data_IF_116896773112
#
_entry.id   IF_116896773112
#
_cell.length_a   1.000
_cell.length_b   1.000
_cell.length_c   1.000
_cell.angle_alpha   90.00
_cell.angle_beta   90.00
_cell.angle_gamma   90.00
#
_symmetry.space_group_name_H-M   'P 1'
#
loop_
_entity.id
_entity.type
_entity.pdbx_description
1 polymer ?
#
# COMPACT_ATOMS: atom_id res chain seq x y z
N UNK A 1 36.92 12.04 -11.47
CA UNK A 1 35.44 11.45 -10.67
C UNK A 1 34.58 11.36 -12.14
N UNK A 2 33.63 10.46 -12.28
CA UNK A 2 32.84 10.55 -13.18
C UNK A 2 31.65 10.75 -12.40
N UNK A 3 30.52 11.48 -13.12
CA UNK A 3 29.63 12.67 -11.91
C UNK A 3 28.42 11.82 -11.78
N UNK A 4 28.39 10.19 -12.52
CA UNK A 4 27.14 9.63 -12.65
C UNK A 4 25.74 9.96 -13.46
N UNK A 5 25.86 11.04 -14.28
CA UNK A 5 24.83 11.46 -15.01
C UNK A 5 24.92 11.82 -16.62
N UNK A 6 26.46 11.82 -17.14
CA UNK A 6 26.55 11.57 -18.66
C UNK A 6 27.11 9.89 -18.76
N UNK A 7 27.06 10.04 -20.12
CA UNK A 7 28.09 8.97 -20.88
C UNK A 7 27.63 8.83 -22.10
N UNK A 8 27.95 7.43 -23.07
CA UNK A 8 28.26 7.34 -23.89
C UNK A 8 27.84 5.83 -24.20
N UNK A 9 26.64 6.38 -25.07
CA UNK A 9 26.00 4.68 -25.60
C UNK A 9 26.69 4.46 -26.67
N UNK A 10 26.95 2.97 -27.13
CA UNK A 10 27.38 2.97 -28.75
C UNK A 10 25.96 1.87 -28.95
N UNK A 11 25.97 2.82 -30.66
CA UNK A 11 24.99 1.60 -31.24
C UNK A 11 25.91 1.20 -33.09
N UNK A 12 26.15 0.08 -33.22
CA UNK A 12 26.79 0.04 -34.44
C UNK A 12 28.44 0.29 -33.86
N UNK A 13 28.80 0.71 -32.99
CA UNK A 13 30.04 1.49 -32.53
C UNK A 13 30.05 2.92 -32.83
N UNK A 14 29.16 3.29 -33.17
CA UNK A 14 28.58 4.85 -33.36
C UNK A 14 28.34 5.35 -32.26
N UNK A 15 29.14 6.46 -31.56
CA UNK A 15 29.02 7.10 -30.48
C UNK A 15 27.91 7.91 -30.17
N UNK A 16 26.88 8.02 -29.16
CA UNK A 16 26.03 8.70 -29.23
C UNK A 16 26.19 9.38 -27.67
N UNK A 17 26.38 10.74 -27.55
CA UNK A 17 26.00 11.56 -25.72
C UNK A 17 24.94 10.95 -25.08
N UNK A 18 25.09 10.70 -23.84
CA UNK A 18 23.96 10.06 -23.18
C UNK A 18 24.21 11.02 -22.35
N UNK A 19 22.39 11.16 -21.06
CA UNK A 19 22.42 11.93 -20.32
C UNK A 19 21.30 11.35 -19.34
N UNK A 20 21.86 10.63 -18.11
CA UNK A 20 20.65 10.07 -17.21
C UNK A 20 19.83 11.41 -16.52
N UNK A 21 18.50 11.35 -16.48
CA UNK A 21 17.37 12.39 -16.35
C UNK A 21 16.44 12.02 -15.13
N UNK A 22 16.24 12.79 -14.09
CA UNK A 22 14.85 12.64 -13.34
C UNK A 22 13.70 12.61 -14.36
N UNK A 23 12.85 10.88 -14.16
CA UNK A 23 10.98 11.33 -14.71
C UNK A 23 10.81 12.16 -13.42
N UNK A 24 9.63 12.56 -14.06
CA UNK A 24 8.05 13.17 -13.12
C UNK A 24 7.69 11.93 -12.49
N UNK A 25 7.41 11.16 -13.12
CA UNK A 25 6.52 10.16 -12.30
C UNK A 25 7.64 8.57 -12.32
N UNK A 26 6.94 7.53 -11.08
CA UNK A 26 7.18 6.15 -11.17
C UNK A 26 6.57 5.77 -11.69
N UNK A 27 7.00 4.83 -12.82
CA UNK A 27 6.79 3.67 -13.71
C UNK A 27 7.14 2.17 -12.80
N UNK A 28 6.10 1.52 -12.54
CA UNK A 28 6.42 0.18 -12.44
C UNK A 28 5.94 -0.72 -13.66
N UNK A 29 7.29 -1.43 -13.75
CA UNK A 29 7.52 -2.45 -14.87
C UNK A 29 6.95 -3.56 -13.85
N UNK A 30 6.01 -4.37 -14.87
CA UNK A 30 5.39 -5.64 -14.17
C UNK A 30 5.36 -7.07 -15.62
N UNK A 31 5.72 -7.85 -15.31
CA UNK A 31 5.43 -8.79 -16.50
C UNK A 31 4.28 -10.05 -16.00
N UNK A 32 3.82 -10.11 -17.37
CA UNK A 32 2.73 -11.60 -17.09
C UNK A 32 2.85 -12.50 -18.10
N UNK A 33 1.84 -13.89 -18.14
CA UNK A 33 2.20 -15.12 -19.22
C UNK A 33 0.98 -14.81 -19.34
N UNK A 34 -0.02 -14.75 -18.77
CA UNK A 34 -1.71 -14.85 -19.40
C UNK A 34 -2.38 -13.69 -20.17
N UNK A 35 -1.16 -12.34 -19.84
CA UNK A 35 -2.17 -10.92 -20.17
C UNK A 35 -3.14 -10.81 -19.34
N UNK A 36 -3.54 -11.49 -17.89
CA UNK A 36 -4.33 -11.11 -17.36
C UNK A 36 -3.84 -10.96 -15.63
N UNK A 37 -2.92 -11.95 -15.65
CA UNK A 37 -2.22 -11.70 -13.86
C UNK A 37 -0.99 -11.01 -14.39
N UNK A 38 -0.85 -9.96 -13.75
CA UNK A 38 0.91 -9.25 -13.66
C UNK A 38 1.31 -8.86 -12.29
N UNK A 39 2.83 -9.16 -12.07
CA UNK A 39 3.77 -9.15 -11.44
C UNK A 39 4.71 -8.42 -11.57
N UNK A 40 5.25 -7.71 -10.76
CA UNK A 40 5.96 -6.27 -10.51
C UNK A 40 7.10 -6.66 -10.26
N UNK A 41 8.14 -6.07 -11.19
CA UNK A 41 9.59 -6.59 -11.41
C UNK A 41 10.75 -5.74 -11.15
N UNK A 42 9.92 -4.00 -11.22
CA UNK A 42 11.06 -3.08 -11.03
C UNK A 42 9.93 -1.68 -11.11
N UNK A 43 10.92 -0.78 -10.25
CA UNK A 43 10.22 0.93 -10.13
C UNK A 43 11.61 1.28 -11.13
N UNK A 44 10.85 2.26 -11.98
CA UNK A 44 11.36 3.06 -12.90
C UNK A 44 11.18 4.46 -12.92
N UNK A 45 12.45 5.27 -11.89
CA UNK A 45 12.19 6.68 -12.18
C UNK A 45 13.10 7.58 -12.81
N UNK A 46 13.67 7.24 -13.62
CA UNK A 46 14.95 7.72 -14.51
C UNK A 46 15.08 7.02 -16.03
N UNK A 47 15.54 8.13 -16.56
CA UNK A 47 15.82 7.57 -18.29
C UNK A 47 17.13 8.40 -18.81
N UNK A 48 17.71 7.65 -19.82
CA UNK A 48 19.11 7.76 -20.01
C UNK A 48 18.69 8.28 -21.81
N UNK A 49 18.71 9.79 -21.60
CA UNK A 49 18.25 10.20 -23.19
C UNK A 49 19.73 10.18 -23.90
N UNK A 50 19.72 9.96 -25.42
CA UNK A 50 20.56 9.84 -26.11
C UNK A 50 20.42 10.84 -27.17
N UNK A 51 21.51 11.61 -27.75
CA UNK A 51 21.55 12.62 -28.49
C UNK A 51 23.16 12.47 -29.45
N UNK A 52 22.32 12.90 -31.13
CA UNK A 52 23.53 12.77 -31.86
C UNK A 52 24.44 14.11 -31.78
N UNK A 53 23.98 15.49 -31.51
CA UNK A 53 24.88 16.46 -31.67
C UNK A 53 25.26 16.96 -30.20
N UNK A 54 25.38 15.59 -28.95
CA UNK A 54 25.76 16.13 -28.00
C UNK A 54 27.46 15.58 -27.49
N UNK A 55 28.12 16.39 -26.74
CA UNK A 55 28.83 16.28 -26.44
C UNK A 55 29.44 15.37 -25.70
N UNK A 56 30.21 14.38 -26.37
CA UNK A 56 30.83 12.97 -25.77
C UNK A 56 31.36 12.95 -24.64
N UNK A 57 32.33 13.92 -24.11
CA UNK A 57 33.39 14.05 -22.80
C UNK A 57 32.52 15.39 -22.00
N UNK A 58 31.82 16.13 -21.83
CA UNK A 58 31.42 17.11 -21.03
C UNK A 58 32.16 17.63 -19.94
N UNK A 59 32.64 19.09 -19.98
CA UNK A 59 33.06 19.27 -18.85
C UNK A 59 32.74 19.07 -17.09
N UNK A 60 33.73 18.39 -16.80
CA UNK A 60 33.82 18.29 -15.48
C UNK A 60 33.72 19.59 -14.79
N UNK A 61 32.35 20.03 -14.05
CA UNK A 61 32.74 20.97 -13.21
C UNK A 61 32.90 20.22 -11.73
N UNK A 62 34.42 21.24 -11.75
CA UNK A 62 34.89 20.55 -10.63
C UNK A 62 34.14 21.37 -9.11
N UNK A 63 34.33 20.34 -8.36
CA UNK A 63 33.34 20.87 -7.21
C UNK A 63 34.38 22.50 -6.23
N UNK A 64 34.12 23.59 -6.66
CA UNK A 64 34.26 25.27 -6.72
C UNK A 64 33.88 25.10 -4.92
N UNK A 65 34.98 25.33 -3.83
CA UNK A 65 34.86 24.59 -2.98
C UNK A 65 33.60 25.37 -1.71
N UNK A 66 33.99 25.12 -0.56
CA UNK A 66 33.45 25.11 0.74
C UNK A 66 32.65 26.78 1.26
N UNK A 67 32.42 27.75 0.15
CA UNK A 67 31.75 29.13 0.26
C UNK A 67 30.61 28.89 0.15
N UNK A 68 29.74 29.61 0.93
CA UNK A 68 28.61 29.82 1.23
C UNK A 68 27.12 30.00 -0.07
N UNK A 69 27.92 30.45 -0.67
CA UNK A 69 27.36 31.00 -2.12
C UNK A 69 27.04 29.83 -3.34
N UNK A 70 28.02 28.59 -2.99
CA UNK A 70 28.09 27.70 -3.88
C UNK A 70 26.66 26.84 -3.77
N UNK A 71 25.62 26.80 -2.63
CA UNK A 71 24.52 25.87 -2.43
C UNK A 71 23.38 26.57 -3.42
N UNK A 72 23.34 27.82 -3.44
CA UNK A 72 22.80 28.18 -4.33
C UNK A 72 22.57 27.75 -6.00
N UNK A 73 23.59 27.86 -6.53
CA UNK A 73 24.38 27.92 -7.92
C UNK A 73 24.13 25.88 -7.66
N UNK A 74 24.58 24.82 -6.69
CA UNK A 74 24.29 23.45 -6.94
C UNK A 74 22.37 23.15 -6.98
N UNK A 75 21.56 24.15 -6.07
CA UNK A 75 20.25 23.91 -6.62
C UNK A 75 19.60 24.52 -7.94
N UNK A 76 20.67 24.78 -8.81
CA UNK A 76 20.36 25.02 -10.49
C UNK A 76 21.07 24.06 -11.18
N UNK A 77 22.24 23.33 -10.60
CA UNK A 77 22.78 22.42 -11.34
C UNK A 77 21.96 20.64 -11.55
N UNK A 78 21.29 20.74 -9.97
CA UNK A 78 20.21 19.38 -9.77
C UNK A 78 19.35 19.76 -11.68
N UNK A 79 18.33 20.57 -11.63
CA UNK A 79 17.78 21.23 -12.72
C UNK A 79 18.17 20.75 -13.82
N UNK A 80 19.39 21.00 -14.40
CA UNK A 80 19.81 20.21 -15.65
C UNK A 80 19.17 18.59 -15.73
N UNK A 81 19.13 18.20 -15.03
CA UNK A 81 19.08 16.81 -15.29
C UNK A 81 17.26 16.38 -14.92
N UNK A 82 16.35 17.30 -14.48
CA UNK A 82 14.93 17.19 -13.82
C UNK A 82 13.73 17.08 -15.50
N UNK A 83 13.50 15.75 -15.73
CA UNK A 83 12.41 15.71 -16.87
C UNK A 83 11.64 16.24 -16.43
N UNK A 84 10.98 17.22 -17.68
CA UNK A 84 9.27 17.88 -17.08
C UNK A 84 8.28 16.80 -17.96
N UNK A 85 8.48 15.87 -18.27
CA UNK A 85 7.42 15.01 -18.91
C UNK A 85 7.00 13.70 -18.36
N UNK A 86 6.45 13.28 -18.42
CA UNK A 86 5.49 11.82 -18.52
C UNK A 86 6.32 10.80 -20.07
N UNK A 87 6.32 9.66 -19.75
CA UNK A 87 6.47 9.43 -21.02
C UNK A 87 5.33 9.07 -21.85
N UNK A 88 4.20 9.00 -21.35
CA UNK A 88 2.90 8.71 -22.47
C UNK A 88 2.44 10.30 -22.48
N UNK A 89 1.68 10.21 -23.95
CA UNK A 89 1.27 11.83 -24.53
C UNK A 89 0.50 12.42 -23.54
N UNK A 90 -0.65 11.91 -22.65
CA UNK A 90 -1.34 12.54 -21.78
C UNK A 90 -0.52 13.26 -20.56
N UNK A 91 0.73 13.16 -20.33
CA UNK A 91 1.54 13.55 -19.16
C UNK A 91 2.71 14.58 -19.88
N UNK A 92 2.19 14.98 -20.96
CA UNK A 92 3.42 16.45 -21.30
C UNK A 92 3.24 17.29 -20.26
N UNK A 93 3.90 17.82 -19.89
CA UNK A 93 4.10 19.06 -18.50
C UNK A 93 3.97 18.51 -17.55
N UNK A 94 3.58 17.22 -16.48
CA UNK A 94 3.05 17.11 -15.60
C UNK A 94 3.79 17.38 -14.55
N UNK A 95 4.59 18.21 -14.54
CA UNK A 95 5.53 18.72 -13.04
C UNK A 95 4.87 19.76 -12.71
N UNK A 96 4.54 20.54 -14.12
CA UNK A 96 3.83 22.12 -14.26
C UNK A 96 2.69 21.76 -14.29
N UNK A 97 1.92 20.83 -14.67
CA UNK A 97 0.23 20.87 -15.08
C UNK A 97 -0.38 19.84 -14.57
N UNK A 98 0.02 18.97 -14.13
CA UNK A 98 -0.90 18.07 -13.14
C UNK A 98 -0.53 17.80 -11.63
N UNK A 99 0.98 17.66 -11.05
CA UNK A 99 1.13 17.67 -10.61
C UNK A 99 1.02 18.73 -9.27
N UNK A 100 -0.32 18.44 -8.37
CA UNK A 100 -0.45 19.27 -6.84
C UNK A 100 1.18 19.95 -6.46
N UNK A 101 1.39 21.44 -6.19
CA UNK A 101 2.16 21.60 -5.89
C UNK A 101 2.12 21.53 -4.47
N UNK A 102 3.04 20.76 -3.41
CA UNK A 102 3.20 20.80 -1.71
C UNK A 102 3.31 22.56 -1.29
N UNK A 103 2.29 23.10 -0.60
CA UNK A 103 2.29 24.56 0.01
C UNK A 103 3.46 23.75 1.29
N UNK A 104 4.61 24.39 1.28
CA UNK A 104 5.55 24.66 1.95
C UNK A 104 4.72 25.39 3.06
N UNK A 105 4.87 24.58 4.40
CA UNK A 105 4.71 24.60 5.79
C UNK A 105 6.17 25.75 6.41
N UNK A 106 6.29 26.70 6.15
CA UNK A 106 6.89 27.72 6.89
C UNK A 106 7.94 27.71 7.81
N UNK A 107 7.50 26.96 8.98
CA UNK A 107 8.41 26.60 9.67
C UNK A 107 9.03 25.20 9.81
N UNK A 108 8.78 24.37 8.91
CA UNK A 108 9.27 22.78 8.95
C UNK A 108 10.64 23.08 8.18
N UNK A 109 10.93 23.47 7.09
CA UNK A 109 12.38 23.80 6.60
C UNK A 109 12.91 25.13 6.59
N UNK A 110 13.16 25.67 7.76
CA UNK A 110 13.67 26.85 8.11
C UNK A 110 15.06 27.11 8.66
N UNK A 111 16.35 26.96 7.56
CA UNK A 111 17.55 25.93 7.90
C UNK A 111 18.21 27.08 9.13
N UNK A 112 17.83 28.70 9.23
CA UNK A 112 18.52 29.82 9.54
C UNK A 112 17.49 29.92 11.43
N UNK A 113 16.63 28.88 11.43
CA UNK A 113 15.75 28.82 12.51
C UNK A 113 16.94 26.82 13.23
N UNK A 114 16.68 26.03 12.10
CA UNK A 114 17.31 25.10 12.68
C UNK A 114 18.93 25.15 12.76
N UNK A 115 19.78 26.42 12.46
CA UNK A 115 21.06 27.04 12.88
C UNK A 115 21.28 27.20 14.33
N UNK A 116 20.17 28.08 14.52
CA UNK A 116 19.70 28.76 15.49
C UNK A 116 19.41 28.00 16.64
N UNK A 117 18.69 26.96 16.78
CA UNK A 117 18.04 25.78 17.65
C UNK A 117 19.51 25.15 17.57
N UNK A 118 20.16 24.43 16.93
CA UNK A 118 21.49 23.99 17.27
C UNK A 118 22.75 24.99 17.86
N UNK A 119 22.60 26.01 17.63
CA UNK A 119 23.56 27.04 18.35
C UNK A 119 22.89 27.11 19.96
N UNK A 120 21.64 27.35 20.12
CA UNK A 120 21.37 27.42 21.64
C UNK A 120 21.92 26.00 22.38
N UNK A 121 20.90 24.76 21.36
CA UNK A 121 21.87 23.59 22.30
C UNK A 121 23.12 23.30 22.09
N UNK A 122 23.67 23.84 21.74
CA UNK A 122 25.39 23.68 21.86
C UNK A 122 26.22 24.35 22.37
N UNK A 123 25.37 25.80 22.84
CA UNK A 123 25.73 26.88 23.78
C UNK A 123 25.21 26.04 25.50
N UNK A 124 23.82 25.68 25.57
CA UNK A 124 23.15 24.90 27.15
C UNK A 124 24.28 23.47 27.14
N UNK A 125 24.74 22.42 26.21
CA UNK A 125 25.73 21.66 26.21
C UNK A 125 26.94 22.13 27.09
N UNK A 126 27.31 23.21 26.82
CA UNK A 126 28.36 23.59 27.33
C UNK A 126 28.42 24.62 28.55
N UNK A 127 27.24 24.67 29.26
CA UNK A 127 26.58 25.72 30.05
C UNK A 127 26.93 24.41 31.39
N UNK A 128 27.23 24.88 32.74
CA UNK A 128 26.86 24.17 34.02
C UNK A 128 25.49 23.94 34.57
N UNK A 129 24.52 24.56 34.29
CA UNK A 129 22.84 24.59 34.13
C UNK A 129 22.53 25.11 33.36
N UNK A 130 21.45 24.45 33.00
CA UNK A 130 20.89 25.27 31.74
C UNK A 130 19.04 25.50 32.91
N UNK A 131 18.29 26.75 32.44
CA UNK A 131 16.57 27.04 32.91
C UNK A 131 16.46 27.77 31.97
N UNK A 132 14.87 26.91 31.48
CA UNK A 132 13.78 27.78 30.09
C UNK A 132 12.41 28.35 31.13
N UNK A 133 11.99 28.76 29.95
CA UNK A 133 10.38 29.42 30.67
C UNK A 133 9.52 30.05 29.37
N UNK A 134 8.73 29.84 29.57
CA UNK A 134 8.21 30.49 28.82
C UNK A 134 6.94 32.03 29.35
N UNK A 135 7.54 33.27 28.97
CA UNK A 135 7.33 34.13 29.36
C UNK A 135 5.63 35.00 28.44
N UNK A 136 4.58 34.72 28.44
CA UNK A 136 4.01 35.39 28.25
C UNK A 136 3.72 36.96 28.14
N UNK A 137 3.63 37.57 26.78
CA UNK A 137 4.16 38.56 26.60
C UNK A 137 3.37 40.25 27.71
N UNK A 138 2.02 39.38 28.28
CA UNK A 138 0.95 40.30 28.81
C UNK A 138 1.12 40.95 30.01
N UNK A 139 1.85 39.26 30.87
CA UNK A 139 1.93 39.53 32.61
C UNK A 139 3.21 40.80 32.69
N UNK A 140 2.99 41.86 32.20
CA UNK A 140 3.97 43.06 32.82
C UNK A 140 2.87 44.47 33.07
N UNK A 141 1.80 44.74 33.74
CA UNK A 141 1.18 45.73 33.93
C UNK A 141 -0.13 44.95 34.50
N UNK A 142 -0.89 46.38 35.48
CA UNK A 142 -2.25 46.21 35.88
C UNK A 142 -1.91 44.63 37.08
N UNK A 143 -1.16 45.67 38.09
CA UNK A 143 -1.48 44.91 39.30
C UNK A 143 -1.66 45.97 40.82
N UNK A 144 -2.60 46.88 40.26
CA UNK A 144 -3.15 47.72 41.61
C UNK A 144 -3.97 48.84 40.87
N UNK A 145 -5.60 48.19 41.03
CA UNK A 145 -6.90 48.45 41.26
C UNK A 145 -8.16 47.62 41.46
N UNK A 146 -8.20 48.43 42.84
CA UNK A 146 -9.77 47.57 43.07
C UNK A 146 -11.27 48.21 42.34
N UNK A 147 -11.99 47.05 42.52
CA UNK A 147 -13.39 48.28 41.95
C UNK A 147 -14.31 46.87 40.93
N UNK A 148 -15.34 45.98 41.63
CA UNK A 148 -15.97 45.35 41.17
C UNK A 148 -17.31 46.05 40.84
N UNK A 149 -17.73 45.46 39.36
CA UNK A 149 -19.00 46.02 39.63
C UNK A 149 -19.43 44.65 38.65
N UNK A 150 -21.04 44.00 38.18
CA UNK A 150 -21.49 43.00 37.69
C UNK A 150 -22.88 43.41 36.39
N UNK A 151 -23.20 42.84 35.71
CA UNK A 151 -24.25 43.11 34.78
C UNK A 151 -23.11 43.58 33.50
N UNK A 152 -23.76 43.31 32.05
CA UNK A 152 -25.03 42.92 31.79
C UNK A 152 -25.53 41.33 31.04
N UNK A 153 -26.66 40.85 31.11
CA UNK A 153 -27.36 39.77 30.81
C UNK A 153 -27.94 39.50 29.61
N UNK A 154 -28.31 38.94 29.05
CA UNK A 154 -29.46 38.61 27.77
C UNK A 154 -29.55 39.32 26.74
N UNK A 155 -30.20 38.96 25.32
CA UNK A 155 -30.36 37.49 24.64
C UNK A 155 -30.79 37.09 23.60
N UNK A 156 -32.12 36.84 22.88
CA UNK A 156 -31.86 35.95 21.87
C UNK A 156 -32.57 35.67 20.71
N UNK A 157 -31.56 34.64 19.62
CA UNK A 157 -32.47 34.13 18.48
C UNK A 157 -32.68 34.82 17.60
N UNK A 158 -32.63 33.83 16.52
CA UNK A 158 -33.64 33.41 15.16
C UNK A 158 -32.82 32.18 14.51
N UNK A 159 -33.05 31.18 14.52
CA UNK A 159 -34.33 30.70 13.91
C UNK A 159 -35.14 30.72 12.28
N UNK A 160 -34.90 29.60 11.57
CA UNK A 160 -34.65 29.58 10.42
C UNK A 160 -34.96 28.09 9.64
N UNK A 161 -35.60 27.01 10.08
CA UNK A 161 -35.76 26.21 9.50
C UNK A 161 -36.83 26.23 8.17
N UNK A 162 -37.07 25.30 7.31
CA UNK A 162 -37.89 24.71 6.46
C UNK A 162 -37.55 23.18 6.40
N UNK A 163 -38.64 22.43 7.05
CA UNK A 163 -38.72 20.99 6.68
C UNK A 163 -38.88 19.90 5.18
N UNK A 164 -38.83 19.18 4.70
CA UNK A 164 -38.96 18.95 3.35
C UNK A 164 -38.90 17.36 3.75
N UNK A 165 -39.54 16.22 4.45
CA UNK A 165 -40.09 14.95 4.79
C UNK A 165 -40.71 14.81 3.87
N UNK A 166 -40.45 13.09 3.01
CA UNK A 166 -40.96 12.20 2.39
C UNK A 166 -40.67 11.02 2.30
N UNK A 167 -41.37 9.88 1.95
CA UNK A 167 -40.93 8.48 1.95
C UNK A 167 -41.56 7.87 0.75
N UNK A 168 -40.38 6.33 1.22
CA UNK A 168 -40.36 5.08 0.56
C UNK A 168 -40.83 4.58 -0.66
N UNK A 169 -39.78 3.48 -1.44
CA UNK A 169 -40.17 2.51 -1.86
C UNK A 169 -39.91 2.62 -3.58
N UNK A 170 -38.78 2.06 -4.34
CA UNK A 170 -38.79 0.89 -5.01
C UNK A 170 -37.70 -0.13 -5.46
N UNK A 171 -37.66 -1.27 -5.77
CA UNK A 171 -36.40 -1.77 -6.14
C UNK A 171 -34.79 -1.88 -5.83
N UNK A 172 -34.64 -2.91 -5.07
CA UNK A 172 -34.61 -4.35 -5.37
C UNK A 172 -34.66 -4.73 -6.93
N UNK A 173 -33.66 -4.91 -7.48
CA UNK A 173 -33.79 -5.63 -8.90
C UNK A 173 -32.50 -6.19 -9.86
N UNK A 174 -31.47 -6.61 -8.63
CA UNK A 174 -29.86 -7.43 -9.23
C UNK A 174 -29.39 -7.99 -8.00
N UNK A 175 -30.38 -9.04 -7.20
CA UNK A 175 -30.18 -10.23 -7.01
C UNK A 175 -30.74 -11.77 -7.28
N UNK A 176 -31.04 -11.44 -8.50
CA UNK A 176 -31.40 -12.82 -9.02
C UNK A 176 -31.50 -13.17 -10.77
N UNK A 177 -29.40 -13.12 -11.00
CA UNK A 177 -28.88 -13.42 -11.80
C UNK A 177 -27.63 -14.51 -11.92
N UNK A 178 -27.56 -15.33 -10.35
CA UNK A 178 -26.48 -15.72 -9.98
C UNK A 178 -26.94 -17.04 -9.74
N UNK A 179 -28.40 -17.87 -9.41
CA UNK A 179 -29.31 -18.70 -9.15
C UNK A 179 -29.52 -19.67 -9.55
N UNK A 180 -29.29 -19.42 -10.79
CA UNK A 180 -30.36 -20.71 -11.78
C UNK A 180 -29.27 -20.77 -13.04
N UNK A 181 -28.45 -21.31 -13.14
CA UNK A 181 -28.08 -22.63 -14.40
C UNK A 181 -27.81 -24.06 -13.33
N UNK A 182 -28.45 -25.02 -13.50
CA UNK A 182 -27.83 -25.80 -13.09
C UNK A 182 -28.21 -27.39 -13.85
N UNK A 183 -27.52 -28.02 -14.41
CA UNK A 183 -27.39 -29.73 -14.70
C UNK A 183 -28.77 -29.84 -16.03
N UNK A 184 -28.65 -30.17 -17.09
CA UNK A 184 -29.57 -30.96 -18.35
C UNK A 184 -28.25 -30.27 -19.42
N UNK A 185 -28.68 -31.75 -20.31
CA UNK A 185 -28.69 -33.05 -20.09
C UNK A 185 -28.11 -34.19 -21.45
N UNK A 186 -28.65 -34.99 -21.40
CA UNK A 186 -27.87 -36.04 -22.66
C UNK A 186 -28.61 -36.05 -24.07
N UNK A 187 -27.71 -37.11 -25.01
CA UNK A 187 -28.56 -37.42 -26.08
C UNK A 187 -28.19 -36.51 -27.61
N UNK A 188 -28.01 -37.40 -28.79
CA UNK A 188 -27.81 -38.52 -29.35
C UNK A 188 -26.90 -38.07 -30.57
N UNK A 189 -26.43 -39.22 -31.28
CA UNK A 189 -26.21 -39.96 -32.61
C UNK A 189 -25.45 -39.15 -33.91
N UNK A 190 -24.75 -39.85 -34.91
CA UNK A 190 -24.32 -41.13 -35.36
C UNK A 190 -22.74 -40.55 -36.77
N UNK A 191 -22.16 -41.60 -36.91
CA UNK A 191 -22.18 -42.74 -37.48
C UNK A 191 -20.26 -42.98 -37.31
N UNK A 192 -19.77 -44.25 -38.14
CA UNK A 192 -18.31 -44.57 -38.36
C UNK A 192 -17.92 -45.46 -39.17
N UNK A 193 -18.55 -46.80 -39.11
CA UNK A 193 -17.99 -47.98 -40.01
C UNK A 193 -16.32 -48.42 -40.08
N UNK A 194 -16.11 -49.45 -39.56
CA UNK A 194 -15.93 -50.89 -40.08
C UNK A 194 -15.07 -51.94 -39.20
N UNK A 195 -15.37 -53.08 -39.48
CA UNK A 195 -14.84 -54.28 -39.60
C UNK A 195 -13.95 -55.18 -38.69
N UNK A 196 -14.66 -55.99 -37.39
CA UNK A 196 -14.24 -57.32 -37.93
C UNK A 196 -13.50 -58.09 -38.46
N UNK A 197 -13.19 -59.36 -37.24
CA UNK A 197 -12.74 -60.54 -37.51
C UNK A 197 -13.60 -61.60 -36.11
N UNK A 198 -12.90 -62.80 -35.93
CA UNK A 198 -13.96 -63.81 -35.74
C UNK A 198 -13.15 -64.24 -34.46
N UNK A 199 -14.46 -64.89 -33.49
CA UNK A 199 -14.44 -66.44 -32.78
C UNK A 199 -12.82 -66.56 -31.51
N UNK A 200 -13.84 -66.58 -30.29
CA UNK A 200 -13.43 -67.78 -29.24
C UNK A 200 -14.44 -67.73 -28.01
N UNK A 201 -15.30 -68.17 -28.28
CA UNK A 201 -15.94 -68.75 -26.95
C UNK A 201 -15.28 -69.59 -25.74
N UNK A 202 -15.08 -68.73 -24.93
CA UNK A 202 -14.29 -69.37 -23.58
C UNK A 202 -14.81 -68.70 -22.30
N UNK A 203 -15.72 -69.38 -21.62
CA UNK A 203 -15.93 -69.27 -20.29
C UNK A 203 -16.15 -68.10 -19.49
N UNK A 204 -17.57 -67.75 -19.05
CA UNK A 204 -17.84 -66.88 -18.45
C UNK A 204 -17.61 -66.94 -16.80
N UNK A 205 -16.48 -66.92 -16.41
CA UNK A 205 -16.57 -66.68 -14.94
C UNK A 205 -15.18 -65.95 -14.66
N UNK A 206 -13.86 -64.90 -15.34
CA UNK A 206 -13.20 -63.92 -15.42
C UNK A 206 -13.30 -62.82 -15.39
N UNK A 207 -14.17 -62.46 -16.58
CA UNK A 207 -14.75 -61.07 -17.01
C UNK A 207 -15.40 -60.57 -15.82
N UNK A 208 -16.19 -60.96 -14.77
CA UNK A 208 -16.91 -60.51 -13.49
C UNK A 208 -16.16 -60.31 -12.22
N UNK A 209 -15.22 -60.88 -12.19
CA UNK A 209 -14.08 -60.91 -10.98
C UNK A 209 -13.07 -59.17 -11.80
N UNK A 210 -12.38 -59.77 -12.76
CA UNK A 210 -11.63 -58.60 -13.47
C UNK A 210 -13.17 -57.00 -13.47
N UNK A 211 -13.83 -57.35 -13.50
CA UNK A 211 -15.15 -56.07 -13.56
C UNK A 211 -15.10 -55.78 -12.07
N UNK A 212 -15.32 -56.72 -10.99
CA UNK A 212 -15.02 -56.21 -9.80
C UNK A 212 -14.19 -55.84 -9.30
N UNK A 213 -13.05 -56.03 -9.54
CA UNK A 213 -11.77 -55.66 -8.87
C UNK A 213 -11.41 -54.06 -9.82
N UNK A 214 -11.88 -53.93 -11.14
CA UNK A 214 -11.58 -52.56 -12.11
C UNK A 214 -13.13 -51.57 -11.12
N UNK A 215 -14.25 -51.82 -10.66
CA UNK A 215 -14.44 -51.30 -9.84
C UNK A 215 -14.00 -50.97 -8.59
N UNK A 216 -13.43 -51.48 -7.81
CA UNK A 216 -12.72 -51.58 -6.57
C UNK A 216 -11.61 -50.78 -6.49
N UNK A 217 -10.72 -50.85 -7.61
CA UNK A 217 -9.55 -49.63 -8.28
C UNK A 217 -9.90 -48.21 -8.17
N UNK A 218 -11.29 -47.92 -9.49
CA UNK A 218 -11.86 -47.09 -9.26
C UNK A 218 -12.47 -46.45 -8.06
N UNK A 219 -12.58 -47.24 -7.00
CA UNK A 219 -13.43 -46.70 -6.00
C UNK A 219 -11.86 -46.43 -5.32
N UNK A 220 -11.17 -46.95 -4.95
CA UNK A 220 -10.11 -47.12 -3.99
C UNK A 220 -9.59 -45.65 -4.68
N UNK A 221 -9.06 -45.15 -5.83
CA UNK A 221 -8.32 -43.80 -6.73
C UNK A 221 -9.67 -42.99 -6.52
N UNK A 222 -10.62 -43.25 -6.28
CA UNK A 222 -11.49 -41.82 -6.27
C UNK A 222 -11.63 -41.49 -4.78
N UNK A 223 -11.38 -42.45 -3.80
CA UNK A 223 -11.00 -41.87 -2.38
C UNK A 223 -10.05 -41.63 -2.14
N UNK A 224 -9.07 -41.97 -2.50
CA UNK A 224 -7.84 -41.04 -2.42
C UNK A 224 -7.56 -39.65 -2.93
N UNK A 225 -8.05 -39.39 -4.29
CA UNK A 225 -8.43 -38.04 -4.88
C UNK A 225 -9.42 -37.36 -4.02
N UNK A 226 -10.63 -37.55 -3.37
CA UNK A 226 -11.00 -37.00 -2.43
C UNK A 226 -10.36 -36.59 -0.78
N UNK A 227 -9.45 -37.59 -0.85
CA UNK A 227 -8.58 -37.57 0.56
C UNK A 227 -7.58 -36.14 0.19
N UNK A 228 -6.50 -36.45 -0.95
CA UNK A 228 -6.18 -35.21 -1.38
C UNK A 228 -6.29 -33.67 -1.40
N UNK A 229 -7.89 -33.53 -2.03
CA UNK A 229 -8.20 -32.61 -2.19
C UNK A 229 -8.41 -32.13 -0.61
N UNK A 230 -9.18 -32.58 0.27
CA UNK A 230 -9.57 -32.33 2.02
C UNK A 230 -8.09 -32.22 2.19
N UNK A 231 -7.20 -32.71 2.14
CA UNK A 231 -5.53 -32.32 2.60
C UNK A 231 -5.24 -30.67 1.98
N UNK A 232 -5.49 -30.73 0.70
CA UNK A 232 -5.09 -29.16 0.30
C UNK A 232 -6.08 -28.15 0.94
N UNK A 233 -6.97 -28.28 0.86
CA UNK A 233 -8.27 -27.39 1.38
C UNK A 233 -7.72 -26.82 2.94
N UNK A 234 -7.30 -28.09 3.60
CA UNK A 234 -6.77 -27.80 5.26
C UNK A 234 -5.67 -27.34 5.09
N UNK A 235 -4.57 -27.46 4.27
CA UNK A 235 -3.58 -26.80 4.49
C UNK A 235 -3.83 -25.25 4.02
N UNK A 236 -4.79 -25.15 3.29
CA UNK A 236 -4.82 -23.95 2.30
C UNK A 236 -5.12 -22.74 3.89
N UNK A 237 -6.05 -23.17 4.82
CA UNK A 237 -6.78 -23.27 5.89
C UNK A 237 -5.89 -23.07 6.94
N UNK A 238 -5.02 -23.49 6.69
CA UNK A 238 -3.47 -23.49 7.89
C UNK A 238 -2.44 -22.76 7.54
N UNK A 239 -2.47 -22.15 5.85
CA UNK A 239 -1.67 -20.82 5.85
C UNK A 239 -2.48 -19.67 6.02
N UNK A 240 -3.40 -19.61 5.80
CA UNK A 240 -4.68 -18.41 6.10
C UNK A 240 -4.62 -18.33 7.42
N UNK A 241 -4.91 -19.02 8.38
CA UNK A 241 -4.51 -18.78 10.05
C UNK A 241 -3.28 -18.18 10.69
N UNK A 242 -2.33 -18.70 9.85
CA UNK A 242 -1.03 -18.54 10.33
C UNK A 242 -0.65 -17.20 9.50
N UNK A 243 -0.94 -16.99 8.59
CA UNK A 243 -1.03 -15.43 8.17
C UNK A 243 -1.38 -14.44 8.80
N UNK A 244 -2.70 -14.27 9.12
CA UNK A 244 -3.70 -13.69 10.49
C UNK A 244 -2.73 -13.95 11.72
N UNK A 245 -2.72 -14.94 12.41
CA UNK A 245 -1.99 -14.74 13.49
C UNK A 245 -0.80 -13.87 13.15
N UNK A 246 -0.20 -13.99 12.63
CA UNK A 246 1.08 -13.42 12.29
C UNK A 246 0.71 -11.27 12.48
N UNK A 247 -0.31 -11.07 11.50
CA UNK A 247 -0.95 -9.86 11.95
C UNK A 247 -1.44 -9.62 13.01
N UNK A 248 -1.82 -10.63 14.01
CA UNK A 248 -2.63 -9.84 15.10
C UNK A 248 -1.57 -10.02 16.27
N UNK A 249 -0.44 -10.67 16.10
CA UNK A 249 0.73 -10.35 16.87
C UNK A 249 1.75 -8.59 16.37
N UNK A 250 1.42 -8.36 15.63
CA UNK A 250 2.21 -7.25 14.88
C UNK A 250 1.22 -6.06 15.68
N UNK A 251 -0.31 -6.26 15.30
CA UNK A 251 -1.23 -5.47 16.06
C UNK A 251 -1.06 -5.58 17.44
N UNK A 252 -1.08 -6.28 18.29
CA UNK A 252 -0.29 -6.77 19.41
C UNK A 252 0.44 -5.68 20.17
N UNK A 253 2.11 -5.95 18.80
CA UNK A 253 3.11 -4.95 19.20
C UNK A 253 3.21 -3.50 19.16
N UNK A 254 2.15 -2.83 17.97
CA UNK A 254 1.72 -1.59 17.77
C UNK A 254 0.38 -0.99 18.89
N UNK A 255 -0.20 -2.14 19.32
CA UNK A 255 -0.93 -1.48 20.88
C UNK A 255 -0.26 -1.55 22.28
N UNK A 256 0.72 -2.07 22.20
CA UNK A 256 1.47 -2.01 23.28
C UNK A 256 2.64 -0.79 23.42
N UNK A 257 3.01 -0.62 22.39
CA UNK A 257 3.81 0.76 22.22
C UNK A 257 3.19 2.23 22.38
N UNK A 258 1.44 1.77 21.58
CA UNK A 258 0.56 2.80 21.79
C UNK A 258 0.26 3.51 23.48
N UNK A 259 -0.17 2.56 24.15
CA UNK A 259 -0.26 2.10 25.70
C UNK A 259 0.97 2.66 26.30
N UNK A 260 2.49 2.32 25.78
CA UNK A 260 3.45 2.65 26.45
C UNK A 260 3.73 4.62 26.39
N UNK A 261 3.08 4.93 25.00
CA UNK A 261 3.05 6.34 24.55
C UNK A 261 2.00 7.44 25.73
N UNK A 262 0.81 6.70 25.96
CA UNK A 262 -0.10 7.07 26.80
C UNK A 262 0.02 7.05 28.35
N UNK A 263 1.12 6.28 28.71
CA UNK A 263 2.04 6.39 29.81
C UNK A 263 3.23 7.46 29.77
N UNK A 264 3.63 7.91 28.93
CA UNK A 264 4.28 8.66 29.20
C UNK A 264 4.39 10.21 28.59
N UNK A 265 2.60 10.59 28.57
CA UNK A 265 2.68 12.02 27.69
C UNK A 265 1.66 12.35 28.94
N UNK A 266 1.74 13.28 29.15
CA UNK A 266 1.53 14.40 30.50
C UNK A 266 0.13 15.10 29.77
N UNK A 267 0.62 15.70 28.43
CA UNK A 267 -0.57 16.50 27.62
C UNK A 267 -1.71 15.90 27.81
N UNK A 268 -2.98 16.44 28.18
CA UNK A 268 -4.32 15.57 28.12
C UNK A 268 -5.33 15.92 26.83
N UNK A 269 -4.51 16.68 25.96
CA UNK A 269 -5.55 16.83 24.56
C UNK A 269 -4.66 15.81 23.77
N UNK A 270 -3.16 15.41 23.74
CA UNK A 270 -2.77 14.90 23.28
C UNK A 270 -3.13 13.21 24.12
N UNK A 271 -2.77 13.32 24.88
CA UNK A 271 -3.97 11.85 25.88
C UNK A 271 -4.62 11.17 25.13
N UNK A 272 -5.76 12.32 24.51
CA UNK A 272 -7.09 11.55 24.57
C UNK A 272 -7.35 11.62 23.05
N UNK A 273 -5.89 12.07 22.47
CA UNK A 273 -6.09 11.48 21.20
C UNK A 273 -5.56 10.27 20.75
N UNK A 274 -4.16 10.04 21.80
CA UNK A 274 -3.63 8.78 21.62
C UNK A 274 -4.80 7.65 22.32
N UNK A 275 -5.45 8.09 23.35
CA UNK A 275 -6.70 7.00 23.20
C UNK A 275 -7.95 7.08 22.58
N UNK A 276 -7.84 7.41 21.72
CA UNK A 276 -8.91 6.63 20.39
C UNK A 276 -7.89 6.07 19.83
N UNK A 277 -6.87 6.33 19.31
CA UNK A 277 -5.81 5.78 18.35
C UNK A 277 -5.37 4.10 18.94
N UNK A 278 -5.35 4.25 20.26
CA UNK A 278 -5.46 2.82 20.95
C UNK A 278 -6.41 1.95 20.84
N UNK A 279 -8.04 3.15 20.66
CA UNK A 279 -9.40 2.10 20.50
C UNK A 279 -9.41 1.83 19.18
N UNK A 280 -8.69 2.49 18.59
CA UNK A 280 -8.97 2.19 16.75
C UNK A 280 -7.94 0.53 16.88
N UNK A 281 -6.79 0.58 17.35
CA UNK A 281 -5.71 -0.67 17.54
C UNK A 281 -7.03 -2.02 18.03
N UNK A 282 -7.25 -1.35 19.43
CA UNK A 282 -8.39 -2.53 20.00
C UNK A 282 -9.43 -2.89 18.95
N UNK A 283 -10.41 -2.31 18.27
CA UNK A 283 -10.97 -2.60 17.20
C UNK A 283 -10.43 -3.89 16.21
N UNK A 284 -9.38 -3.26 15.82
CA UNK A 284 -8.41 -4.01 14.68
C UNK A 284 -7.93 -5.26 14.97
N UNK A 285 -7.47 -5.72 16.52
CA UNK A 285 -7.33 -6.55 16.92
C UNK A 285 -8.50 -7.71 17.50
N UNK A 286 -9.70 -7.13 17.97
CA UNK A 286 -10.63 -8.14 17.85
C UNK A 286 -11.20 -8.44 16.72
N UNK A 287 -11.29 -7.86 15.50
CA UNK A 287 -11.52 -7.83 14.21
C UNK A 287 -10.47 -9.35 13.30
N UNK A 288 -9.02 -9.17 13.74
CA UNK A 288 -8.16 -10.10 13.56
C UNK A 288 -8.15 -10.75 14.39
N UNK A 289 -8.97 -11.32 15.60
CA UNK A 289 -8.98 -12.22 16.61
C UNK A 289 -9.60 -13.41 16.07
N UNK A 290 -11.04 -12.57 15.43
CA UNK A 290 -12.81 -13.24 15.14
C UNK A 290 -12.43 -13.77 13.78
N UNK A 291 -11.26 -13.21 12.93
CA UNK A 291 -10.86 -13.57 11.42
C UNK A 291 -10.14 -15.09 11.78
N UNK A 292 -8.85 -15.62 13.10
CA UNK A 292 -8.50 -16.39 13.19
C UNK A 292 -9.20 -17.45 13.85
N UNK A 293 -10.46 -17.23 14.28
CA UNK A 293 -11.52 -18.24 15.17
C UNK A 293 -12.74 -18.39 14.09
N UNK A 294 -13.09 -17.72 13.02
CA UNK A 294 -13.43 -18.25 11.90
C UNK A 294 -13.29 -19.38 11.06
N UNK A 295 -11.63 -18.71 10.99
CA UNK A 295 -10.89 -19.27 9.56
C UNK A 295 -10.32 -20.96 10.54
N UNK A 296 -10.36 -20.91 11.91
CA UNK A 296 -9.99 -22.67 12.66
C UNK A 296 -11.44 -23.52 12.35
N UNK A 297 -12.43 -23.03 12.91
CA UNK A 297 -13.76 -23.45 12.58
C UNK A 297 -13.88 -23.92 11.31
N UNK A 298 -13.46 -23.15 9.97
CA UNK A 298 -13.49 -24.35 8.86
C UNK A 298 -12.47 -25.32 8.80
N UNK A 299 -11.20 -25.10 9.22
CA UNK A 299 -10.41 -25.89 9.16
C UNK A 299 -10.78 -26.71 10.16
N UNK A 300 -11.20 -27.35 11.39
CA UNK A 300 -11.80 -28.08 11.86
C UNK A 300 -13.58 -29.24 11.50
N UNK A 301 -14.11 -28.06 10.63
CA UNK A 301 -15.06 -28.68 10.46
C UNK A 301 -14.69 -29.44 9.18
N UNK A 302 -13.83 -28.86 7.87
CA UNK A 302 -13.13 -29.86 7.01
C UNK A 302 -12.69 -30.99 7.54
N UNK A 303 -11.42 -31.22 8.66
CA UNK A 303 -11.09 -32.39 9.06
C UNK A 303 -12.31 -32.91 10.07
N UNK A 304 -13.14 -32.87 9.89
CA UNK A 304 -14.62 -33.91 10.57
C UNK A 304 -14.84 -34.31 9.24
N UNK A 305 -15.08 -34.27 8.61
CA UNK A 305 -15.82 -34.66 7.01
C UNK A 305 -14.64 -35.40 5.97
#
# INVERSE_FOLDING_TARGET
ETDGRHGIVRVDRVPLACKLVELPCMIESLKTVDKKTFYKTADVCQMLVCTLDGDLYPPLEEPTGTDPKSKKKDKDKDKKFVWNHGITCPLKNTRKRRFRKTAKKKYIESPDVEKEVKRLLSTDADAVSVRWEIIAEDESKEAEQHGSLANLDSSPGTSGHKMGHGSSAQRDELREIFNDISSSSEDEEDEGDRHEDEDLNIMDTEDDLVRQLQEKLNESDSAQHESDRNNQIVMEYQVQINSVKAKLQDTRARKKQQEELIMKVENQALKNRFQALLDEIIQQEEREMEQVRTSSQKAEDQCSL
#
